data_IF_502686051515
#
_entry.id   IF_502686051515
#
_cell.length_a   1.000
_cell.length_b   1.000
_cell.length_c   1.000
_cell.angle_alpha   90.00
_cell.angle_beta   90.00
_cell.angle_gamma   90.00
#
_symmetry.space_group_name_H-M   'P 1'
#
loop_
_entity.id
_entity.type
_entity.pdbx_description
1 polymer ?
2 non-polymer ?
#
# COMPACT_ATOMS: atom_id res chain seq x y z
N UNK A 1 -6.42 -1.30 -4.74
CA UNK A 1 -6.48 -1.37 -3.23
C UNK A 1 -6.24 -2.84 -2.84
N UNK A 2 -5.77 -3.05 -1.60
CA UNK A 2 -5.24 -4.30 -1.06
C UNK A 2 -4.18 -4.94 -1.97
N UNK A 3 -3.27 -4.10 -2.44
CA UNK A 3 -2.20 -4.37 -3.40
C UNK A 3 -0.89 -3.81 -2.81
N UNK A 4 0.20 -3.95 -3.57
CA UNK A 4 1.52 -3.44 -3.21
C UNK A 4 1.56 -1.90 -3.08
N UNK A 5 0.77 -1.18 -3.88
CA UNK A 5 0.67 0.28 -3.82
C UNK A 5 -0.07 0.75 -2.55
N UNK A 6 -1.17 0.07 -2.20
CA UNK A 6 -1.93 0.25 -0.97
C UNK A 6 -1.03 0.07 0.26
N UNK A 7 -0.29 -1.06 0.30
CA UNK A 7 0.60 -1.39 1.41
C UNK A 7 1.86 -0.50 1.46
N UNK A 8 2.39 -0.07 0.31
CA UNK A 8 3.44 0.96 0.24
C UNK A 8 2.98 2.32 0.78
N UNK A 9 1.78 2.75 0.38
CA UNK A 9 1.14 3.97 0.88
C UNK A 9 0.85 3.92 2.40
N UNK A 10 0.37 2.77 2.88
CA UNK A 10 0.14 2.50 4.30
C UNK A 10 1.43 2.53 5.14
N UNK A 11 2.50 1.96 4.59
CA UNK A 11 3.85 1.98 5.18
C UNK A 11 4.46 3.39 5.19
N UNK A 12 4.38 4.11 4.07
CA UNK A 12 4.88 5.48 3.92
C UNK A 12 4.10 6.55 4.74
#
# INVERSE_FOLDING_TARGET
WCDAACCAAAKAX
#
